data_IF_430024350503
#
_entry.id   IF_430024350503
#
_cell.length_a   1.000
_cell.length_b   1.000
_cell.length_c   1.000
_cell.angle_alpha   90.00
_cell.angle_beta   90.00
_cell.angle_gamma   90.00
#
_symmetry.space_group_name_H-M   'P 1'
#
loop_
_entity.id
_entity.type
_entity.pdbx_description
1 polymer ?
#
# COMPACT_ATOMS: atom_id res chain seq x y z
N UNK A 1 23.49 -17.79 -10.40
CA UNK A 1 22.84 -17.87 -11.64
C UNK A 1 21.15 -17.55 -11.09
N UNK A 2 20.87 -16.27 -10.76
CA UNK A 2 19.31 -15.91 -10.16
C UNK A 2 18.67 -15.98 -11.81
N UNK A 3 17.65 -16.96 -11.69
CA UNK A 3 16.81 -17.07 -12.79
C UNK A 3 15.96 -15.98 -12.66
N UNK A 4 16.16 -14.80 -13.44
CA UNK A 4 15.22 -13.70 -13.71
C UNK A 4 14.14 -14.26 -14.83
N UNK A 5 13.09 -14.93 -14.40
CA UNK A 5 11.14 -15.01 -14.67
C UNK A 5 10.66 -14.35 -13.51
N UNK A 6 10.89 -12.93 -13.39
CA UNK A 6 9.94 -12.32 -12.63
C UNK A 6 8.36 -12.37 -13.17
N UNK A 7 7.57 -12.81 -12.20
CA UNK A 7 5.78 -13.00 -13.00
C UNK A 7 5.86 -11.20 -12.95
N UNK A 8 4.96 -11.28 -13.61
CA UNK A 8 4.19 -9.44 -14.05
C UNK A 8 3.19 -9.57 -12.94
N UNK A 9 2.99 -8.07 -12.65
CA UNK A 9 2.97 -7.50 -11.30
C UNK A 9 0.68 -7.76 -11.84
N UNK A 10 0.64 -8.30 -12.36
CA UNK A 10 -1.13 -9.01 -12.88
C UNK A 10 -1.28 -10.16 -12.68
N UNK A 11 0.05 -11.05 -13.39
CA UNK A 11 0.08 -12.75 -12.78
C UNK A 11 0.41 -12.71 -11.60
N UNK A 12 1.36 -11.74 -10.23
CA UNK A 12 1.25 -12.11 -8.76
C UNK A 12 -0.37 -11.64 -8.23
N UNK A 13 -0.60 -10.23 -9.43
CA UNK A 13 -2.06 -10.16 -8.38
C UNK A 13 -3.10 -11.47 -8.27
N UNK A 14 -2.70 -11.73 -9.83
CA UNK A 14 -4.23 -12.86 -9.88
C UNK A 14 -3.70 -14.50 -8.52
N UNK A 15 -2.47 -14.52 -8.58
CA UNK A 15 -1.92 -15.85 -7.52
C UNK A 15 -2.83 -15.54 -6.10
N UNK A 16 -2.42 -14.05 -5.57
CA UNK A 16 -2.94 -13.66 -4.45
C UNK A 16 -4.56 -13.51 -4.32
N UNK A 17 -4.67 -13.41 -5.19
CA UNK A 17 -6.66 -13.04 -5.64
C UNK A 17 -7.19 -14.53 -5.22
N UNK A 18 -6.57 -15.73 -6.19
CA UNK A 18 -7.13 -16.83 -5.74
C UNK A 18 -6.51 -17.45 -4.90
N UNK A 19 -5.63 -17.30 -4.11
CA UNK A 19 -5.33 -17.62 -2.75
C UNK A 19 -6.29 -16.95 -1.55
N UNK A 20 -6.64 -15.78 -1.77
CA UNK A 20 -6.90 -15.22 -0.35
C UNK A 20 -8.45 -16.04 -0.46
N UNK A 21 -9.46 -16.34 -1.85
CA UNK A 21 -10.51 -16.54 -2.01
C UNK A 21 -10.71 -18.26 -1.73
N UNK A 22 -9.42 -18.90 -1.60
CA UNK A 22 -9.81 -20.66 -1.15
C UNK A 22 -9.72 -20.38 0.14
N UNK A 23 -9.33 -19.42 1.10
CA UNK A 23 -9.17 -19.44 2.44
C UNK A 23 -10.53 -19.05 2.76
N UNK A 24 -11.40 -18.42 2.74
CA UNK A 24 -12.57 -17.68 2.91
C UNK A 24 -13.60 -18.33 2.49
N UNK A 25 -14.01 -19.73 3.31
CA UNK A 25 -15.02 -19.94 2.30
C UNK A 25 -16.85 -19.63 2.59
N UNK A 26 -16.88 -18.50 3.42
CA UNK A 26 -17.57 -17.52 3.48
C UNK A 26 -18.11 -16.29 2.73
N UNK A 27 -17.15 -16.09 1.72
CA UNK A 27 -17.43 -15.17 1.18
C UNK A 27 -18.66 -15.35 -0.23
N UNK A 28 -19.94 -14.35 -0.78
CA UNK A 28 -20.21 -14.93 -1.85
C UNK A 28 -19.35 -15.02 -3.09
N UNK A 29 -19.40 -16.29 -3.54
CA UNK A 29 -18.54 -16.48 -5.03
C UNK A 29 -19.08 -15.32 -5.72
N UNK A 30 -17.65 -14.42 -6.48
CA UNK A 30 -17.89 -13.43 -7.60
C UNK A 30 -18.47 -14.18 -8.45
N UNK A 31 -19.93 -13.48 -9.62
CA UNK A 31 -20.15 -13.87 -10.63
C UNK A 31 -19.58 -15.16 -11.40
N UNK A 32 -20.08 -16.31 -11.81
CA UNK A 32 -19.56 -17.11 -12.10
C UNK A 32 -20.06 -16.82 -13.79
N UNK A 33 -18.63 -16.47 -13.94
CA UNK A 33 -18.30 -16.70 -15.62
C UNK A 33 -18.15 -18.13 -15.85
N UNK A 34 -18.83 -18.95 -16.28
CA UNK A 34 -18.87 -20.12 -16.91
C UNK A 34 -17.67 -20.62 -17.75
N UNK A 35 -16.50 -20.93 -17.18
CA UNK A 35 -15.40 -21.62 -17.32
C UNK A 35 -15.56 -22.78 -17.15
N UNK A 36 -16.12 -23.74 -18.63
CA UNK A 36 -16.05 -24.66 -19.13
C UNK A 36 -15.13 -26.08 -17.98
N UNK A 37 -15.83 -26.73 -16.97
CA UNK A 37 -14.86 -27.22 -15.87
C UNK A 37 -13.91 -28.22 -16.63
N UNK A 38 -13.11 -28.38 -16.40
CA UNK A 38 -12.04 -29.53 -16.80
C UNK A 38 -12.26 -31.07 -16.11
N UNK A 39 -12.47 -31.87 -17.08
CA UNK A 39 -12.70 -33.34 -16.26
C UNK A 39 -12.04 -33.40 -15.17
N UNK A 40 -12.37 -34.04 -14.37
CA UNK A 40 -12.10 -34.43 -13.12
C UNK A 40 -11.13 -35.70 -12.99
N UNK A 41 -9.94 -35.48 -13.48
CA UNK A 41 -8.68 -36.77 -13.64
C UNK A 41 -7.57 -35.98 -14.33
N UNK A 42 -6.95 -34.97 -13.86
CA UNK A 42 -5.48 -34.10 -13.57
C UNK A 42 -4.80 -34.43 -12.71
N UNK A 43 -4.01 -35.19 -12.93
CA UNK A 43 -3.05 -35.49 -11.86
C UNK A 43 -2.45 -34.13 -10.07
N UNK A 44 -2.86 -34.08 -9.27
CA UNK A 44 -2.23 -33.40 -8.44
C UNK A 44 -0.48 -33.01 -8.32
N UNK A 45 0.30 -33.63 -9.34
CA UNK A 45 1.35 -33.42 -9.71
C UNK A 45 1.57 -32.40 -11.03
N UNK A 46 0.42 -32.05 -11.54
CA UNK A 46 1.03 -30.80 -12.78
C UNK A 46 0.84 -29.41 -12.18
N UNK A 47 0.18 -29.32 -11.06
CA UNK A 47 0.50 -28.02 -10.20
C UNK A 47 1.47 -27.33 -9.33
N UNK A 48 2.25 -28.41 -9.09
CA UNK A 48 3.49 -28.30 -8.40
C UNK A 48 4.54 -27.00 -8.63
N UNK A 49 5.02 -26.69 -10.71
CA UNK A 49 5.58 -26.22 -11.17
C UNK A 49 5.25 -24.68 -10.71
N UNK A 50 3.84 -24.78 -10.40
CA UNK A 50 3.48 -22.91 -10.41
C UNK A 50 2.70 -22.90 -9.09
N UNK A 51 2.74 -23.65 -8.23
CA UNK A 51 2.38 -23.19 -6.98
C UNK A 51 3.23 -22.35 -5.90
N UNK A 52 3.26 -21.56 -5.46
CA UNK A 52 4.33 -20.61 -4.10
C UNK A 52 3.48 -21.20 -3.02
N UNK A 53 4.35 -21.67 -2.28
CA UNK A 53 4.18 -21.52 -0.63
C UNK A 53 3.95 -20.52 0.10
N UNK A 54 3.15 -20.52 0.35
CA UNK A 54 2.77 -19.34 1.14
C UNK A 54 3.07 -18.89 2.57
N UNK A 55 3.98 -19.71 3.22
CA UNK A 55 4.85 -19.99 4.63
C UNK A 55 6.57 -19.55 3.94
N UNK A 56 6.93 -20.03 2.92
CA UNK A 56 8.50 -19.76 2.85
C UNK A 56 8.76 -19.27 1.67
N UNK A 57 7.66 -18.66 0.75
CA UNK A 57 7.65 -18.32 -0.58
C UNK A 57 8.07 -19.07 -1.83
N UNK A 58 8.25 -20.15 -1.34
CA UNK A 58 9.48 -21.18 -2.51
C UNK A 58 8.01 -21.61 -3.38
N UNK A 59 9.09 -22.15 -4.77
CA UNK A 59 7.74 -23.08 -5.46
C UNK A 59 7.66 -24.10 -5.91
N UNK A 60 6.90 -24.94 -5.85
CA UNK A 60 6.83 -26.76 -6.13
C UNK A 60 5.94 -27.37 -4.70
N UNK A 61 5.35 -26.36 -4.24
CA UNK A 61 3.95 -26.81 -2.76
C UNK A 61 3.70 -26.21 -2.02
N UNK A 62 2.75 -26.33 -1.56
CA UNK A 62 1.59 -25.42 -0.63
C UNK A 62 1.91 -25.41 0.79
N UNK A 63 1.74 -25.03 2.02
CA UNK A 63 1.86 -24.71 3.17
C UNK A 63 1.94 -25.35 3.80
N UNK A 64 1.00 -26.60 3.50
CA UNK A 64 0.43 -27.40 4.44
C UNK A 64 1.58 -28.83 4.03
N UNK A 65 2.27 -28.91 3.11
CA UNK A 65 3.65 -29.33 2.44
C UNK A 65 4.77 -28.72 2.92
N UNK A 66 4.68 -27.53 3.55
CA UNK A 66 6.05 -27.06 3.65
C UNK A 66 6.82 -27.42 4.92
N UNK A 67 8.33 -28.05 4.33
CA UNK A 67 9.31 -28.28 5.63
C UNK A 67 9.98 -27.23 5.85
N UNK A 68 9.77 -26.29 5.60
CA UNK A 68 10.21 -25.37 6.41
C UNK A 68 10.00 -24.59 7.52
N UNK A 69 10.44 -24.22 8.50
CA UNK A 69 10.09 -23.99 9.95
C UNK A 69 10.33 -22.09 9.79
N UNK A 70 9.46 -21.54 10.40
CA UNK A 70 9.29 -20.29 10.13
C UNK A 70 10.59 -19.80 10.91
N UNK A 71 11.21 -18.54 10.18
CA UNK A 71 12.27 -17.54 10.52
C UNK A 71 11.77 -17.20 11.78
N UNK A 72 12.42 -17.15 13.22
CA UNK A 72 12.11 -16.11 14.20
C UNK A 72 12.38 -14.86 13.91
N UNK A 73 11.37 -13.92 14.20
CA UNK A 73 10.99 -12.74 13.94
C UNK A 73 12.24 -11.62 13.90
N UNK A 74 13.08 -11.88 15.11
CA UNK A 74 14.37 -11.55 15.09
C UNK A 74 15.60 -11.99 14.25
N UNK A 75 15.60 -12.56 13.74
CA UNK A 75 15.96 -13.10 12.99
C UNK A 75 15.78 -12.44 11.58
N UNK A 76 14.49 -12.11 11.49
CA UNK A 76 14.32 -11.38 10.28
C UNK A 76 14.19 -10.03 10.04
N UNK A 77 14.35 -9.02 11.15
CA UNK A 77 14.64 -8.08 11.55
C UNK A 77 16.26 -7.95 11.44
N UNK A 78 17.18 -8.66 12.04
CA UNK A 78 18.09 -8.61 11.46
C UNK A 78 19.16 -8.75 9.98
N UNK A 79 18.02 -9.68 9.77
CA UNK A 79 18.71 -10.23 7.84
C UNK A 79 18.13 -8.73 7.38
N UNK A 80 16.63 -8.25 7.12
CA UNK A 80 16.41 -7.04 6.58
C UNK A 80 16.79 -5.78 7.29
N UNK A 81 17.68 -5.41 8.50
CA UNK A 81 18.65 -4.44 8.47
C UNK A 81 20.21 -5.00 8.21
N UNK A 82 20.66 -6.15 8.13
CA UNK A 82 21.73 -5.90 7.12
C UNK A 82 21.75 -5.50 5.67
N UNK A 83 20.84 -6.24 5.07
CA UNK A 83 19.90 -6.00 3.63
C UNK A 83 19.87 -4.16 3.22
N UNK A 84 19.33 -3.30 4.08
CA UNK A 84 19.29 -2.31 3.98
C UNK A 84 20.68 -1.43 4.47
N UNK A 85 21.49 -1.72 5.19
CA UNK A 85 22.96 -1.33 5.10
C UNK A 85 23.56 -1.59 3.68
N UNK A 86 23.59 -2.86 2.99
CA UNK A 86 24.05 -3.08 2.21
C UNK A 86 23.91 -2.05 1.02
N UNK A 87 22.29 -1.91 0.85
CA UNK A 87 21.92 -1.23 0.15
C UNK A 87 21.94 0.47 -0.08
N UNK A 88 22.08 0.78 1.21
CA UNK A 88 23.09 2.08 1.83
C UNK A 88 24.08 2.26 1.11
N UNK A 89 25.11 0.94 1.75
CA UNK A 89 26.47 1.48 1.09
C UNK A 89 26.50 1.73 -0.34
N UNK A 90 25.88 0.62 -1.64
CA UNK A 90 26.22 0.31 -2.78
C UNK A 90 25.43 1.80 -3.26
N UNK A 91 24.35 2.28 -2.44
CA UNK A 91 23.88 3.77 -3.16
C UNK A 91 24.64 4.90 -3.43
N UNK A 92 25.65 4.62 -2.07
CA UNK A 92 26.68 6.14 -1.79
C UNK A 92 27.48 5.67 -2.61
N UNK A 93 28.13 4.47 -3.66
CA UNK A 93 29.33 4.40 -4.43
C UNK A 93 28.54 4.63 -5.61
N UNK A 94 27.06 4.78 -5.80
CA UNK A 94 26.55 5.36 -7.00
C UNK A 94 26.49 6.26 -7.07
N UNK A 95 26.77 7.76 -6.53
CA UNK A 95 27.31 8.75 -6.54
C UNK A 95 25.95 10.12 -6.38
N UNK A 96 25.31 9.55 -6.82
CA UNK A 96 23.72 10.60 -7.38
C UNK A 96 23.05 10.40 -5.66
N UNK A 97 23.36 10.41 -4.64
CA UNK A 97 22.47 10.28 -3.48
C UNK A 97 23.22 10.93 -2.49
N UNK A 98 22.40 11.71 -1.95
CA UNK A 98 23.16 12.91 -0.48
C UNK A 98 22.39 12.14 0.79
N UNK A 99 22.97 12.86 1.66
CA UNK A 99 22.23 12.56 3.15
C UNK A 99 21.93 13.26 3.74
N UNK A 100 20.62 13.26 4.94
CA UNK A 100 20.35 14.25 5.47
C UNK A 100 19.71 13.78 6.67
N UNK A 101 19.28 14.37 8.10
CA UNK A 101 18.88 13.49 8.81
C UNK A 101 17.67 12.38 8.88
N UNK A 102 17.03 12.53 7.64
CA UNK A 102 15.62 11.53 7.22
C UNK A 102 16.22 10.30 6.48
N UNK A 103 17.90 10.40 6.38
CA UNK A 103 18.32 9.38 5.60
C UNK A 103 18.61 9.87 3.74
N UNK A 104 18.95 9.00 3.13
CA UNK A 104 18.96 9.07 1.93
C UNK A 104 18.31 9.71 1.02
N UNK A 105 18.42 10.69 -0.03
CA UNK A 105 17.89 11.55 -0.94
C UNK A 105 18.33 11.52 -2.02
N UNK A 106 18.11 11.67 -3.58
CA UNK A 106 17.91 11.91 -4.36
C UNK A 106 18.76 13.52 -4.70
N UNK A 107 19.58 13.88 -5.44
CA UNK A 107 19.70 15.05 -5.63
C UNK A 107 18.50 15.55 -7.04
N UNK A 108 17.50 16.51 -6.50
CA UNK A 108 16.71 16.72 -7.68
C UNK A 108 17.69 17.21 -8.76
N UNK A 109 17.59 16.88 -9.96
CA UNK A 109 18.55 17.55 -11.17
C UNK A 109 18.13 18.84 -11.55
N UNK A 110 18.95 19.50 -12.05
CA UNK A 110 18.51 21.29 -12.60
C UNK A 110 17.09 21.09 -13.15
N UNK A 111 16.62 20.59 -13.45
CA UNK A 111 15.40 20.25 -14.19
C UNK A 111 13.76 20.42 -12.77
N UNK A 112 14.90 21.17 -11.85
CA UNK A 112 13.44 21.66 -10.74
C UNK A 112 12.40 23.09 -11.92
N UNK A 113 11.06 22.19 -11.44
CA UNK A 113 10.34 23.53 -12.10
C UNK A 113 10.05 24.18 -11.08
N UNK A 114 10.76 25.58 -11.47
CA UNK A 114 10.59 26.70 -11.33
C UNK A 114 9.51 26.81 -10.27
N UNK A 115 9.11 26.70 -9.24
CA UNK A 115 8.00 27.16 -8.52
C UNK A 115 8.23 28.79 -8.20
N UNK A 116 6.72 29.12 -8.16
CA UNK A 116 6.76 30.48 -8.28
C UNK A 116 6.95 31.07 -6.82
N UNK A 117 6.89 30.26 -5.80
CA UNK A 117 7.30 30.74 -4.51
C UNK A 117 7.32 28.77 -3.58
N UNK A 118 8.42 29.25 -2.91
CA UNK A 118 8.96 28.33 -1.76
C UNK A 118 8.17 28.36 -0.44
N UNK A 119 8.29 27.87 0.44
CA UNK A 119 7.58 27.75 1.98
C UNK A 119 8.57 28.47 3.11
N UNK A 120 9.35 29.28 2.16
CA UNK A 120 10.37 30.31 2.88
C UNK A 120 9.44 31.70 2.28
N UNK A 121 9.27 32.07 1.25
CA UNK A 121 8.81 32.87 0.59
C UNK A 121 7.33 33.42 0.57
N UNK A 122 6.49 31.82 0.69
CA UNK A 122 5.13 31.99 0.77
C UNK A 122 4.38 31.95 1.81
N UNK A 123 3.57 32.22 2.18
CA UNK A 123 2.56 32.00 2.77
C UNK A 123 1.55 30.80 2.19
N UNK A 124 1.72 29.61 2.51
CA UNK A 124 0.88 28.50 1.70
C UNK A 124 -0.78 28.75 2.66
N UNK A 125 -1.63 28.39 1.95
CA UNK A 125 -2.68 28.07 2.85
C UNK A 125 -3.18 26.40 2.95
N UNK A 126 -3.39 26.79 4.52
CA UNK A 126 -3.10 25.25 4.77
C UNK A 126 -5.05 24.15 5.03
N UNK A 127 -5.52 25.25 3.61
CA UNK A 127 -6.97 24.37 3.72
C UNK A 127 -6.45 23.35 1.97
N UNK A 128 -6.22 24.62 0.99
CA UNK A 128 -5.22 23.99 -0.16
C UNK A 128 -3.64 23.90 -0.64
N UNK A 129 -2.90 24.34 0.10
CA UNK A 129 -1.70 24.30 -0.31
C UNK A 129 -1.04 24.97 -1.82
N UNK A 130 -1.94 26.30 -2.10
CA UNK A 130 -1.60 27.27 -2.69
C UNK A 130 -1.31 28.36 -1.71
N UNK A 131 -0.55 29.37 -2.95
CA UNK A 131 0.01 30.24 -2.14
C UNK A 131 -0.83 31.96 -1.83
N UNK A 132 -1.72 31.56 -0.73
CA UNK A 132 -2.66 32.94 -0.23
C UNK A 132 -2.77 32.34 1.27
N UNK A 133 -3.73 33.37 2.12
CA UNK A 133 -3.73 32.92 3.37
C UNK A 133 -4.70 32.58 3.43
N UNK A 134 -5.16 31.64 4.88
CA UNK A 134 -6.01 30.68 4.72
C UNK A 134 -7.81 31.26 4.67
N UNK A 135 -7.68 32.39 4.84
CA UNK A 135 -8.94 33.48 4.90
C UNK A 135 -9.16 33.81 3.52
N UNK A 136 -8.52 33.30 2.44
CA UNK A 136 -8.77 34.00 1.22
C UNK A 136 -8.65 32.66 0.23
N UNK A 137 -9.26 31.77 0.87
CA UNK A 137 -9.14 30.47 -0.01
C UNK A 137 -10.52 30.29 -0.85
N UNK A 138 -10.40 29.69 -1.59
CA UNK A 138 -11.63 29.72 -2.80
C UNK A 138 -12.45 28.21 -2.22
N UNK A 139 -11.75 27.28 -2.04
CA UNK A 139 -12.21 26.26 -1.19
C UNK A 139 -12.81 26.51 0.03
N UNK A 140 -14.47 25.99 0.12
CA UNK A 140 -15.01 25.49 1.49
C UNK A 140 -13.68 25.53 3.09
N UNK A 141 -13.73 25.90 4.14
CA UNK A 141 -13.00 25.27 5.06
C UNK A 141 -13.59 24.75 5.29
N UNK A 142 -12.70 23.90 6.68
CA UNK A 142 -13.43 22.75 7.58
C UNK A 142 -14.50 22.71 7.89
N UNK A 143 -14.86 23.93 8.56
CA UNK A 143 -16.27 24.13 9.53
C UNK A 143 -16.87 24.60 8.22
N UNK A 144 -17.07 24.71 7.01
CA UNK A 144 -18.05 24.92 6.16
C UNK A 144 -18.52 23.67 5.50
N UNK A 145 -17.85 22.55 5.49
CA UNK A 145 -17.60 21.00 4.82
C UNK A 145 -18.12 20.55 6.16
N UNK A 146 -18.19 21.07 7.11
CA UNK A 146 -19.00 20.08 8.00
C UNK A 146 -20.75 20.40 8.53
N UNK A 147 -21.17 21.53 8.28
CA UNK A 147 -21.83 22.27 8.54
C UNK A 147 -22.62 21.72 7.45
N UNK A 148 -22.41 22.05 6.12
CA UNK A 148 -23.26 21.19 5.18
C UNK A 148 -23.25 19.97 5.06
N UNK A 149 -22.33 18.95 5.58
CA UNK A 149 -22.46 18.00 6.22
C UNK A 149 -23.65 17.51 7.37
N UNK A 150 -24.16 18.62 7.98
CA UNK A 150 -24.99 18.25 8.98
C UNK A 150 -26.52 18.64 8.45
N UNK A 151 -26.32 19.52 6.86
CA UNK A 151 -27.61 19.98 6.30
C UNK A 151 -28.33 18.63 5.58
N UNK A 152 -27.28 17.57 5.08
CA UNK A 152 -27.19 16.38 3.93
C UNK A 152 -27.64 15.00 5.17
N UNK A 153 -27.99 15.34 6.59
CA UNK A 153 -27.88 14.98 7.73
C UNK A 153 -29.30 15.19 8.30
N UNK A 154 -30.45 15.50 7.63
CA UNK A 154 -31.68 16.15 8.27
C UNK A 154 -32.90 15.19 9.03
N UNK A 155 -33.36 15.31 9.83
CA UNK A 155 -35.02 15.10 11.17
C UNK A 155 -35.00 14.23 11.96
N UNK A 156 -33.80 13.60 12.04
CA UNK A 156 -34.37 12.49 13.53
C UNK A 156 -33.16 12.58 14.45
N UNK A 157 -32.14 13.20 14.46
CA UNK A 157 -31.19 12.86 15.20
C UNK A 157 -30.17 14.28 15.53
N UNK A 158 -30.19 14.96 16.48
CA UNK A 158 -29.54 16.44 16.93
C UNK A 158 -28.32 15.90 17.06
N UNK A 159 -27.26 16.01 16.17
CA UNK A 159 -25.89 15.60 16.73
C UNK A 159 -25.36 17.15 16.49
N UNK A 160 -24.45 17.41 17.45
CA UNK A 160 -23.70 18.40 17.71
C UNK A 160 -22.52 17.89 16.69
N UNK A 161 -21.71 19.60 16.83
CA UNK A 161 -20.39 19.63 16.04
C UNK A 161 -19.02 18.56 16.18
N UNK A 162 -19.32 18.26 18.12
CA UNK A 162 -18.30 17.21 18.43
C UNK A 162 -18.58 15.85 18.15
N UNK A 163 -20.13 15.82 18.19
CA UNK A 163 -20.38 14.02 17.84
C UNK A 163 -19.89 13.66 16.66
N UNK A 164 -20.25 14.17 15.36
CA UNK A 164 -19.68 14.37 13.51
C UNK A 164 -18.23 14.15 13.62
N UNK A 165 -17.03 15.03 14.55
CA UNK A 165 -15.81 14.91 14.94
C UNK A 165 -15.45 13.38 15.48
N UNK A 166 -16.06 13.02 16.86
CA UNK A 166 -15.61 11.96 17.26
C UNK A 166 -16.15 10.67 16.51
N UNK A 167 -16.93 10.72 15.58
CA UNK A 167 -17.69 9.37 14.98
C UNK A 167 -16.85 9.69 13.58
N UNK A 168 -15.95 10.97 12.99
CA UNK A 168 -15.06 10.46 12.15
C UNK A 168 -13.71 10.02 12.53
N UNK A 169 -13.40 10.35 13.92
CA UNK A 169 -12.09 9.40 14.35
C UNK A 169 -12.03 8.60 14.92
N UNK A 170 -13.24 8.30 14.93
CA UNK A 170 -13.64 6.53 15.83
C UNK A 170 -13.56 5.50 14.25
N UNK A 171 -13.97 6.14 13.25
CA UNK A 171 -13.55 4.88 11.73
C UNK A 171 -12.09 5.14 11.33
N UNK A 172 -11.12 5.78 12.03
CA UNK A 172 -9.74 5.85 11.41
C UNK A 172 -8.75 5.44 12.56
N UNK A 173 -9.25 4.85 14.14
CA UNK A 173 -8.67 4.18 14.96
C UNK A 173 -9.30 2.88 14.56
#
# INVERSE_FOLDING_TARGET
MIHSKGLTIDEESALYLTSYFHQNKNLPAPYQVRSRQPSRSTSMSALSGKTICYRCGQLGHLAGQCTNELPDPAQIELEMNNDIQILISQLKETGDYESDEFGLYIKGDSNSVPVASDWKTASFCTNCGKPHPANRCPHKSYNEIINEMKNCLDSKSSFTAEQIKAFFYDIWD
#
